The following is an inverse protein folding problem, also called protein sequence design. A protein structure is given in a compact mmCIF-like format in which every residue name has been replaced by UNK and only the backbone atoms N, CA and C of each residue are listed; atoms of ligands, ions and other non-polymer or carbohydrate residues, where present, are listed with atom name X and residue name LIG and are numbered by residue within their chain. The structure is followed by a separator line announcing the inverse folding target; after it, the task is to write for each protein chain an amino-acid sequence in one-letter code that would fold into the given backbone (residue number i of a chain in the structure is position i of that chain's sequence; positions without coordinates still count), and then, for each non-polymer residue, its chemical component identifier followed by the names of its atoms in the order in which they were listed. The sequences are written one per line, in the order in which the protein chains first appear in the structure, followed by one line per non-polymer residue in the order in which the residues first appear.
data_IF_014784510346
#
_entry.id   IF_014784510346
#
_cell.length_a   1.000
_cell.length_b   1.000
_cell.length_c   1.000
_cell.angle_alpha   90.00
_cell.angle_beta   90.00
_cell.angle_gamma   90.00
#
_symmetry.space_group_name_H-M   'P 1'
#
loop_
_entity.id
_entity.type
_entity.pdbx_description
1 polymer ?
#
# COMPACT_ATOMS: atom_id res chain seq x y z
N UNK A 1 0.36 17.62 -3.61
CA UNK A 1 0.43 16.81 -2.63
C UNK A 1 -1.43 16.06 -2.61
N UNK A 2 -1.26 14.28 -2.48
CA UNK A 2 -2.12 13.44 -3.21
C UNK A 2 -3.46 13.65 -1.74
N UNK A 3 -4.85 13.58 -2.30
CA UNK A 3 -6.00 13.12 -1.00
C UNK A 3 -5.81 11.89 -0.95
N UNK A 4 -6.75 11.62 0.25
CA UNK A 4 -7.08 10.79 0.11
C UNK A 4 -7.57 10.10 -0.94
N UNK A 5 -8.72 10.77 -1.64
CA UNK A 5 -9.47 10.03 -2.47
C UNK A 5 -8.87 9.74 -3.80
N UNK A 6 -7.88 10.34 -3.72
CA UNK A 6 -6.79 10.19 -5.30
C UNK A 6 -5.90 9.11 -4.95
N UNK A 7 -5.55 8.59 -3.82
CA UNK A 7 -5.34 6.98 -3.30
C UNK A 7 -6.30 6.50 -3.77
N UNK A 8 -7.75 6.24 -3.09
CA UNK A 8 -8.59 5.49 -3.57
C UNK A 8 -8.56 5.38 -4.89
N UNK A 9 -8.81 6.38 -5.82
CA UNK A 9 -9.42 6.32 -6.95
C UNK A 9 -7.88 5.61 -7.75
N UNK A 10 -6.53 5.64 -7.56
CA UNK A 10 -5.31 4.86 -8.14
C UNK A 10 -5.45 3.48 -7.19
N UNK A 11 -5.96 3.37 -6.38
CA UNK A 11 -6.05 1.71 -6.01
C UNK A 11 -7.00 1.11 -6.49
N UNK A 12 -8.45 1.65 -6.70
CA UNK A 12 -9.60 1.17 -7.53
C UNK A 12 -9.30 0.63 -8.99
N UNK A 13 -8.34 1.47 -9.53
CA UNK A 13 -8.01 1.64 -10.95
C UNK A 13 -7.35 -0.24 -11.97
N UNK A 14 -6.90 -0.52 -10.61
CA UNK A 14 -6.71 -1.92 -10.90
C UNK A 14 -7.44 -2.84 -11.41
N UNK A 15 -6.71 -3.80 -11.67
CA UNK A 15 -8.09 -5.34 -12.38
C UNK A 15 -8.22 -5.58 -10.84
N UNK A 16 -9.34 -6.25 -10.66
CA UNK A 16 -10.36 -7.28 -9.77
C UNK A 16 -10.48 -6.76 -8.63
N UNK A 17 -9.74 -5.62 -8.53
CA UNK A 17 -9.96 -4.87 -6.70
C UNK A 17 -11.39 -4.15 -6.29
N UNK A 18 -11.41 -4.48 -5.39
CA UNK A 18 -13.06 -3.90 -4.93
C UNK A 18 -12.10 -3.10 -3.25
N UNK A 19 -12.73 -2.38 -2.87
CA UNK A 19 -12.46 -1.39 -1.44
C UNK A 19 -13.82 -1.91 -0.48
N UNK A 20 -13.30 -2.54 0.99
CA UNK A 20 -13.72 -3.43 1.81
C UNK A 20 -13.74 -2.52 3.21
N UNK A 21 -14.63 -2.84 3.95
CA UNK A 21 -14.54 -1.84 5.41
C UNK A 21 -13.49 -2.86 5.96
N UNK A 22 -12.31 -2.48 6.73
CA UNK A 22 -11.37 -3.37 7.79
C UNK A 22 -11.25 -2.41 9.27
N UNK A 23 -12.31 -2.39 9.87
CA UNK A 23 -12.34 -1.98 11.00
C UNK A 23 -12.47 -0.22 10.99
N UNK A 24 -11.61 0.29 11.40
CA UNK A 24 -11.40 1.93 11.19
C UNK A 24 -10.99 2.44 9.80
N UNK A 25 -10.66 1.22 8.88
CA UNK A 25 -9.88 1.73 7.28
C UNK A 25 -10.53 0.87 6.77
N UNK A 26 -10.37 1.83 5.50
CA UNK A 26 -10.97 1.37 4.19
C UNK A 26 -9.63 -0.05 3.30
N UNK A 27 -9.82 -1.06 3.00
CA UNK A 27 -8.94 -2.08 2.69
C UNK A 27 -9.37 -2.35 0.94
N UNK A 28 -8.54 -2.15 0.12
CA UNK A 28 -8.11 -2.46 -1.31
C UNK A 28 -7.89 -4.04 -1.19
N UNK A 29 -8.77 -4.51 -1.86
CA UNK A 29 -8.04 -5.84 -2.21
C UNK A 29 -8.36 -6.40 -3.63
N UNK A 30 -7.56 -7.66 -3.75
CA UNK A 30 -7.64 -8.25 -4.71
C UNK A 30 -7.82 -9.76 -4.69
N UNK A 31 -8.89 -10.75 -4.83
CA UNK A 31 -9.93 -11.87 -4.39
C UNK A 31 -9.69 -12.29 -2.89
N UNK A 32 -10.34 -11.13 -2.46
CA UNK A 32 -10.52 -11.27 -0.91
C UNK A 32 -8.78 -11.14 -0.30
N UNK A 33 -7.85 -10.94 -0.62
CA UNK A 33 -6.41 -10.60 0.33
C UNK A 33 -6.31 -8.95 -0.23
N UNK A 34 -5.88 -8.52 1.48
CA UNK A 34 -5.20 -6.97 1.04
C UNK A 34 -4.23 -6.63 0.60
N UNK A 35 -4.12 -5.49 -0.12
CA UNK A 35 -2.71 -4.85 -0.81
C UNK A 35 -2.30 -3.45 -0.30
N UNK A 36 -3.32 -3.27 0.25
CA UNK A 36 -3.32 -1.69 0.23
C UNK A 36 -4.89 -1.26 1.28
N UNK A 37 -4.46 -0.51 2.81
CA UNK A 37 -5.63 0.10 3.39
C UNK A 37 -5.23 1.26 3.33
N UNK A 38 -6.51 2.41 3.78
CA UNK A 38 -6.17 3.65 3.78
C UNK A 38 -7.18 3.70 5.46
N UNK A 39 -6.65 5.15 6.09
CA UNK A 39 -6.92 5.61 7.38
C UNK A 39 -7.47 7.01 7.21
N UNK A 40 -8.43 7.25 6.97
CA UNK A 40 -8.93 8.80 6.41
C UNK A 40 -8.20 9.75 7.62
N UNK A 41 -8.50 9.29 8.98
CA UNK A 41 -8.38 10.25 10.17
C UNK A 41 -7.00 10.90 10.09
N UNK A 42 -5.94 9.82 9.97
CA UNK A 42 -4.51 9.70 10.26
C UNK A 42 -3.88 10.08 8.43
N UNK A 43 -4.55 10.37 7.43
CA UNK A 43 -4.20 10.45 5.87
C UNK A 43 -2.72 9.70 5.65
N UNK A 44 -2.75 8.14 6.65
CA UNK A 44 -2.01 7.41 6.33
C UNK A 44 -2.31 6.28 5.49
N UNK A 45 -1.59 5.61 4.78
CA UNK A 45 -2.04 4.65 3.47
C UNK A 45 -1.41 3.20 3.59
N UNK A 46 -1.05 1.89 3.48
CA UNK A 46 -0.59 1.26 4.87
C UNK A 46 -0.50 -0.03 3.46
N UNK A 47 0.52 -0.23 2.56
CA UNK A 47 1.13 -1.12 1.79
C UNK A 47 1.71 -2.58 1.82
N UNK A 48 1.25 -3.59 1.18
CA UNK A 48 1.82 -4.71 0.74
C UNK A 48 3.20 -4.69 0.26
N UNK A 49 4.29 -4.69 0.22
CA UNK A 49 5.35 -4.89 -0.54
C UNK A 49 6.55 -6.04 -0.18
N UNK A 50 6.83 -6.16 -1.40
CA UNK A 50 8.45 -7.19 -0.85
C UNK A 50 9.10 -6.45 -0.26
N UNK A 51 10.21 -7.19 0.33
CA UNK A 51 10.81 -6.52 1.35
C UNK A 51 12.13 -5.52 0.62
N UNK A 52 12.26 -5.83 -0.70
CA UNK A 52 13.51 -5.12 -1.30
C UNK A 52 12.41 -3.80 -1.93
N UNK A 53 11.61 -3.91 -2.05
CA UNK A 53 10.88 -2.89 -2.65
C UNK A 53 10.79 -1.97 -1.28
N UNK A 54 10.12 -2.20 -0.01
CA UNK A 54 9.96 -1.81 1.19
C UNK A 54 11.31 -1.07 1.59
N UNK A 55 12.30 -1.87 1.48
CA UNK A 55 13.72 -0.88 0.94
C UNK A 55 14.06 0.02 0.41
N UNK A 56 13.83 0.03 -0.77
CA UNK A 56 14.08 0.63 -1.97
C UNK A 56 12.67 2.12 -1.40
N UNK A 57 11.62 1.96 -1.53
CA UNK A 57 10.65 2.97 -0.97
C UNK A 57 10.79 3.69 0.27
N UNK A 58 11.79 2.91 1.74
CA UNK A 58 12.17 3.44 2.67
C UNK A 58 13.04 4.16 2.57
N UNK A 59 13.97 4.33 1.60
CA UNK A 59 15.27 5.10 1.29
C UNK A 59 15.02 6.64 0.69
N UNK A 60 14.10 6.66 0.25
CA UNK A 60 13.32 7.48 -0.83
C UNK A 60 12.80 8.95 0.42
N UNK A 61 13.30 10.12 0.54
CA UNK A 61 12.82 11.14 1.62
C UNK A 61 12.56 10.96 2.68
N UNK A 62 12.85 11.73 3.76
CA UNK A 62 12.97 11.54 5.34
C UNK A 62 11.16 11.34 5.28
N UNK A 63 10.87 10.10 5.98
CA UNK A 63 10.34 9.32 6.55
C UNK A 63 8.44 9.65 5.71
N UNK A 64 8.55 9.84 4.84
CA UNK A 64 7.64 9.43 3.86
C UNK A 64 6.48 8.30 3.88
N UNK A 65 8.07 7.02 3.73
CA UNK A 65 7.35 5.72 3.68
C UNK A 65 8.23 5.34 4.75
N UNK A 66 7.40 4.50 6.06
CA UNK A 66 8.27 3.35 6.60
C UNK A 66 7.45 2.42 7.26
N UNK A 67 8.35 1.39 7.44
CA UNK A 67 7.79 -0.29 7.68
C UNK A 67 6.98 0.19 9.04
N UNK A 68 5.76 -0.82 8.88
CA UNK A 68 4.97 -0.87 10.10
C UNK A 68 5.27 -1.47 11.53
N UNK A 69 5.04 -0.94 12.61
CA UNK A 69 6.03 -1.50 13.78
C UNK A 69 6.01 -3.04 13.89
N UNK A 70 6.69 -3.71 14.56
CA UNK A 70 6.46 -4.88 14.63
C UNK A 70 6.78 -5.75 13.48
N UNK A 71 6.07 -6.74 13.67
CA UNK A 71 5.59 -8.28 12.92
C UNK A 71 5.40 -8.26 11.70
N UNK A 72 4.54 -6.62 11.70
CA UNK A 72 3.81 -6.67 10.21
C UNK A 72 5.05 -5.90 8.93
N UNK A 73 6.16 -5.17 9.43
CA UNK A 73 6.76 -4.70 8.95
C UNK A 73 8.13 -5.53 8.36
N UNK A 74 8.41 -6.29 9.17
CA UNK A 74 9.52 -7.89 8.73
C UNK A 74 8.72 -8.54 7.92
N UNK A 75 7.38 -8.30 7.15
CA UNK A 75 6.45 -8.97 6.24
C UNK A 75 6.36 -7.98 5.29
N UNK A 76 6.45 -6.71 5.47
CA UNK A 76 6.62 -5.85 3.83
C UNK A 76 5.61 -4.70 3.73
N UNK A 77 4.75 -4.79 5.24
CA UNK A 77 3.85 -3.35 5.26
C UNK A 77 4.91 -2.66 5.76
N UNK A 78 3.88 -1.29 5.02
CA UNK A 78 4.64 -0.14 4.97
C UNK A 78 3.76 1.05 4.86
N UNK A 79 3.84 1.94 5.72
CA UNK A 79 3.03 3.03 5.66
C UNK A 79 3.77 3.98 5.04
N UNK A 80 3.06 4.36 4.50
CA UNK A 80 2.65 5.95 3.49
C UNK A 80 1.59 6.81 4.18
N UNK A 81 2.58 8.64 4.21
CA UNK A 81 2.45 9.42 4.37
C UNK A 81 1.65 10.36 3.42
N UNK A 82 0.53 10.05 3.07
CA UNK A 82 -0.41 10.51 1.87
C UNK A 82 -0.36 12.21 1.58
N UNK A 83 -0.18 12.97 2.76
CA UNK A 83 0.37 14.40 2.90
C UNK A 83 1.41 14.89 2.26
N UNK A 84 2.83 13.75 2.54
CA UNK A 84 4.14 14.01 1.96
C UNK A 84 4.47 13.58 0.82
N UNK A 85 3.17 12.48 0.38
CA UNK A 85 3.42 11.93 -1.25
C UNK A 85 3.67 12.22 -1.93
N UNK A 86 4.26 12.79 -2.75
CA UNK A 86 3.41 12.96 -4.28
C UNK A 86 3.08 11.55 -4.92
N UNK A 87 2.09 11.99 -6.74
CA UNK A 87 1.37 11.40 -7.22
C UNK A 87 2.45 10.22 -7.72
N UNK A 88 3.32 10.07 -8.04
CA UNK A 88 4.16 9.26 -8.79
C UNK A 88 4.62 8.16 -7.81
N UNK A 89 4.73 8.90 -6.95
CA UNK A 89 5.03 7.58 -5.63
C UNK A 89 3.94 6.86 -4.87
N UNK A 90 2.64 7.53 -4.70
CA UNK A 90 1.45 6.50 -4.53
C UNK A 90 1.45 5.52 -5.51
N UNK A 91 1.49 5.94 -7.03
CA UNK A 91 0.85 4.97 -8.07
C UNK A 91 2.22 3.82 -7.98
N UNK A 92 3.62 4.45 -7.72
CA UNK A 92 4.43 2.79 -7.69
C UNK A 92 4.18 2.03 -6.56
N UNK A 93 4.13 2.54 -5.71
CA UNK A 93 3.91 2.05 -4.83
C UNK A 93 2.55 0.95 -4.27
N UNK A 94 1.66 1.40 -4.89
CA UNK A 94 0.40 0.92 -5.26
C UNK A 94 0.67 0.10 -6.22
N UNK A 95 0.96 0.46 -7.20
CA UNK A 95 1.55 -0.73 -8.22
C UNK A 95 2.48 -1.63 -7.83
N UNK A 96 3.25 -1.76 -6.89
CA UNK A 96 4.55 -2.73 -6.78
C UNK A 96 3.51 -3.45 -5.64
N UNK A 97 2.53 -2.80 -4.69
CA UNK A 97 1.63 -3.78 -4.13
C UNK A 97 0.69 -4.52 -4.33
N UNK A 98 -0.05 -4.02 -5.37
CA UNK A 98 -0.50 -4.65 -5.97
C UNK A 98 -0.02 -6.30 -7.17
N UNK A 99 0.91 -5.94 -7.51
CA UNK A 99 2.05 -7.06 -8.22
C UNK A 99 2.26 -7.96 -7.30
N UNK A 100 2.81 -7.31 -5.91
CA UNK A 100 3.40 -8.66 -4.89
C UNK A 100 1.94 -9.43 -4.37
N UNK A 101 0.49 -8.70 -4.01
CA UNK A 101 -0.44 -10.05 -3.68
C UNK A 101 -0.89 -10.59 -4.82
N UNK A 102 -1.06 -10.08 -6.07
CA UNK A 102 -1.54 -10.72 -7.45
C UNK A 102 -0.47 -12.24 -7.93
N UNK A 103 0.69 -11.87 -7.97
CA UNK A 103 1.70 -12.89 -8.08
C UNK A 103 1.85 -13.99 -6.82
N UNK A 104 1.37 -13.73 -5.83
CA UNK A 104 1.36 -14.56 -4.49
C UNK A 104 1.07 -15.89 -4.94
N UNK A 105 0.52 -15.98 -5.97
CA UNK A 105 0.14 -17.48 -6.76
C UNK A 105 1.68 -18.04 -7.61
N UNK A 106 2.52 -17.50 -7.95
CA UNK A 106 2.95 -17.66 -8.88
C UNK A 106 4.41 -18.66 -8.58
N UNK A 107 4.83 -18.43 -7.14
CA UNK A 107 5.82 -19.17 -6.37
C UNK A 107 5.61 -20.35 -5.81
N UNK A 108 4.48 -21.01 -5.77
CA UNK A 108 4.39 -21.98 -5.20
C UNK A 108 5.05 -23.26 -6.12
N UNK A 109 6.50 -23.70 -5.79
CA UNK A 109 6.75 -24.92 -6.39
C UNK A 109 6.31 -25.96 -5.48
#
# INVERSE_FOLDING_TARGET
MVTIIKFSEIALSFPEVIELPHFEKISFRIKNKIFATLCETTNIGVVKLSLEDQSAFCSFGENIMTPVKGKWGLKGWTNIDILKADETMILDALTSSYITVAQSRLTKN
#
